data_IF_309687916926
#
_entry.id   IF_309687916926
#
_cell.length_a   1.000
_cell.length_b   1.000
_cell.length_c   1.000
_cell.angle_alpha   90.00
_cell.angle_beta   90.00
_cell.angle_gamma   90.00
#
_symmetry.space_group_name_H-M   'P 1'
#
loop_
_entity.id
_entity.type
_entity.pdbx_description
1 polymer ?
#
# COMPACT_ATOMS: atom_id res chain seq x y z
N UNK A 1 11.32 5.24 -12.47
CA UNK A 1 11.64 6.05 -11.50
C UNK A 1 13.25 5.46 -11.90
N UNK A 2 14.41 6.23 -12.42
CA UNK A 2 15.48 5.46 -12.72
C UNK A 2 16.00 4.82 -11.42
N UNK A 3 16.99 3.98 -11.47
CA UNK A 3 17.71 3.52 -9.98
C UNK A 3 17.02 2.69 -9.25
N UNK A 4 15.26 2.72 -9.61
CA UNK A 4 14.50 1.63 -8.47
C UNK A 4 14.18 -0.04 -9.01
N UNK A 5 14.44 -0.90 -8.12
CA UNK A 5 14.27 -2.50 -8.65
C UNK A 5 12.91 -2.69 -8.11
N UNK A 6 12.22 -2.48 -8.93
CA UNK A 6 10.92 -2.31 -9.24
C UNK A 6 10.31 -3.70 -9.04
N UNK A 7 11.07 -4.64 -9.68
CA UNK A 7 10.87 -5.97 -9.81
C UNK A 7 11.60 -6.68 -8.23
N UNK A 8 12.23 -6.46 -7.69
CA UNK A 8 12.92 -6.96 -6.33
C UNK A 8 11.77 -6.09 -5.10
N UNK A 9 10.90 -5.07 -5.69
CA UNK A 9 10.01 -4.49 -3.94
C UNK A 9 9.23 -5.43 -4.19
N UNK A 10 8.22 -5.81 -5.09
CA UNK A 10 7.39 -7.13 -4.83
C UNK A 10 7.94 -8.38 -4.05
N UNK A 11 9.02 -8.62 -4.61
CA UNK A 11 9.14 -9.76 -3.58
C UNK A 11 9.70 -9.34 -2.15
N UNK A 12 10.33 -8.01 -1.70
CA UNK A 12 10.66 -8.07 -0.66
C UNK A 12 9.21 -7.50 0.02
N UNK A 13 8.32 -7.23 -0.36
CA UNK A 13 6.85 -6.70 0.58
C UNK A 13 6.80 -7.92 0.57
N UNK A 14 6.75 -9.18 0.05
CA UNK A 14 6.20 -10.55 0.39
C UNK A 14 6.88 -10.92 1.03
N UNK A 15 8.42 -11.01 1.51
CA UNK A 15 8.72 -11.65 2.32
C UNK A 15 8.56 -10.41 3.64
N UNK A 16 8.81 -9.65 3.54
CA UNK A 16 8.36 -8.65 4.62
C UNK A 16 6.86 -8.89 5.17
N UNK A 17 5.99 -9.50 4.67
CA UNK A 17 4.73 -9.47 5.14
C UNK A 17 4.49 -11.06 5.76
N UNK A 18 5.26 -11.90 5.19
CA UNK A 18 5.21 -13.06 5.81
C UNK A 18 3.97 -14.04 6.01
N UNK A 19 3.62 -13.43 4.59
CA UNK A 19 1.88 -14.47 5.04
C UNK A 19 0.88 -13.28 5.57
N UNK A 20 1.34 -12.67 6.13
CA UNK A 20 0.00 -11.71 6.57
C UNK A 20 -1.44 -11.40 5.45
N UNK A 21 -0.91 -10.91 4.67
CA UNK A 21 -1.43 -10.39 3.29
C UNK A 21 -0.96 -10.98 1.88
N UNK A 22 -2.21 -10.77 0.96
CA UNK A 22 -1.75 -11.31 -0.12
C UNK A 22 -1.28 -9.88 -0.92
N UNK A 23 -0.25 -10.33 -1.50
CA UNK A 23 0.39 -9.25 -2.38
C UNK A 23 0.20 -9.40 -4.37
N UNK A 24 -0.03 -8.89 -4.89
CA UNK A 24 -0.46 -8.10 -6.50
C UNK A 24 -0.01 -7.46 -6.82
N UNK A 25 0.74 -7.38 -7.72
CA UNK A 25 0.72 -6.23 -8.90
C UNK A 25 -0.49 -5.78 -10.01
N UNK A 26 -0.43 -4.60 -9.86
CA UNK A 26 -1.24 -4.07 -10.66
C UNK A 26 -0.53 -3.72 -12.04
N UNK A 27 -1.76 -4.22 -13.65
CA UNK A 27 -0.67 -3.10 -14.51
C UNK A 27 -1.07 -2.09 -14.57
N UNK A 28 -2.32 -1.02 -14.10
CA UNK A 28 -2.32 0.49 -14.21
C UNK A 28 -2.78 0.53 -13.24
N UNK A 29 -2.85 1.81 -12.69
CA UNK A 29 -3.65 2.54 -11.62
C UNK A 29 -4.19 4.03 -11.67
N UNK A 30 -3.79 4.01 -13.36
CA UNK A 30 -3.96 5.62 -13.81
C UNK A 30 -3.74 6.87 -13.13
N UNK A 31 -2.96 6.65 -12.07
CA UNK A 31 -1.78 7.85 -11.19
C UNK A 31 -0.58 7.67 -11.07
N UNK A 32 -0.02 7.34 -12.22
CA UNK A 32 1.27 7.93 -13.35
C UNK A 32 2.36 8.53 -12.36
N UNK A 33 2.06 9.75 -12.01
CA UNK A 33 2.24 10.54 -11.22
C UNK A 33 3.04 10.54 -10.14
N UNK A 34 2.18 9.10 -9.63
CA UNK A 34 2.49 9.28 -8.05
C UNK A 34 3.92 7.84 -8.02
N UNK A 35 4.63 7.91 -9.25
CA UNK A 35 5.49 6.74 -9.80
C UNK A 35 5.11 5.03 -8.71
N UNK A 36 5.54 4.65 -8.28
CA UNK A 36 5.71 3.37 -7.56
C UNK A 36 3.97 3.31 -6.53
N UNK A 37 3.16 3.19 -6.88
CA UNK A 37 1.89 3.07 -5.55
C UNK A 37 1.58 1.64 -5.13
N UNK A 38 1.27 2.01 -3.66
CA UNK A 38 1.16 1.09 -2.77
C UNK A 38 -0.60 0.88 -2.62
N UNK A 39 -1.31 0.37 -2.49
CA UNK A 39 -2.60 0.21 -2.41
C UNK A 39 -2.62 -1.03 -1.13
N UNK A 40 -3.36 -0.43 0.47
CA UNK A 40 -3.29 -1.07 1.19
C UNK A 40 -4.86 -1.30 1.09
N UNK A 41 -5.32 -2.63 0.70
CA UNK A 41 -6.76 -2.92 1.11
C UNK A 41 -6.72 -3.27 2.61
N UNK A 42 -8.07 -2.83 3.37
CA UNK A 42 -8.37 -3.27 4.44
C UNK A 42 -9.28 -5.02 4.30
N UNK A 43 -8.75 -5.36 5.50
CA UNK A 43 -9.20 -6.60 5.99
C UNK A 43 -10.45 -6.55 5.99
N UNK A 44 -11.69 -8.06 6.10
CA UNK A 44 -12.96 -8.51 6.56
C UNK A 44 -13.25 -6.98 7.48
N UNK A 45 -12.65 -7.11 8.88
CA UNK A 45 -12.65 -6.53 10.24
C UNK A 45 -12.33 -5.24 9.91
N UNK A 46 -11.30 -5.06 9.15
CA UNK A 46 -10.85 -3.53 9.32
C UNK A 46 -12.17 -3.07 8.19
N UNK A 47 -12.63 -3.32 7.18
CA UNK A 47 -13.90 -2.43 7.10
C UNK A 47 -15.02 -2.64 7.70
N UNK A 48 -15.56 -3.68 8.30
CA UNK A 48 -16.46 -3.26 9.54
C UNK A 48 -16.01 -2.41 10.67
N UNK A 49 -14.50 -1.96 10.83
CA UNK A 49 -14.49 -0.77 11.46
C UNK A 49 -14.37 0.68 10.93
N UNK A 50 -14.68 0.24 9.31
CA UNK A 50 -14.79 1.72 9.08
C UNK A 50 -13.38 1.96 8.03
N UNK A 51 -12.90 1.18 7.67
CA UNK A 51 -11.22 1.24 7.09
C UNK A 51 -11.59 1.37 6.08
N UNK A 52 -10.60 1.82 5.13
CA UNK A 52 -11.05 2.41 3.42
C UNK A 52 -9.71 1.92 2.88
N UNK A 53 -9.62 1.47 1.82
CA UNK A 53 -7.93 1.50 1.00
C UNK A 53 -7.38 2.79 1.17
N UNK A 54 -6.52 2.66 1.60
CA UNK A 54 -5.21 3.57 1.84
C UNK A 54 -4.30 3.67 0.94
N UNK A 55 -3.70 4.47 -0.23
CA UNK A 55 -3.20 4.72 -1.23
C UNK A 55 -1.57 5.58 -0.63
N UNK A 56 -0.61 5.16 -1.01
CA UNK A 56 0.64 4.85 -0.95
C UNK A 56 1.39 5.44 -2.08
N UNK A 57 1.88 6.31 -2.42
CA UNK A 57 2.76 6.77 -3.47
C UNK A 57 4.14 7.15 -4.17
N UNK A 58 5.11 7.43 -4.37
CA UNK A 58 6.51 7.75 -4.43
C UNK A 58 7.33 6.21 -3.55
N UNK A 59 6.52 4.82 -3.28
CA UNK A 59 7.17 4.21 -2.11
C UNK A 59 8.22 3.52 -2.99
N UNK A 60 9.36 3.93 -3.07
CA UNK A 60 10.62 3.89 -3.82
C UNK A 60 12.16 3.53 -2.91
N UNK A 61 11.63 2.94 -1.33
CA UNK A 61 12.70 2.53 -0.65
C UNK A 61 12.30 1.51 0.19
N UNK A 62 13.20 0.75 0.55
CA UNK A 62 12.86 -0.21 0.96
C UNK A 62 12.55 0.09 2.31
N UNK A 63 12.56 1.10 3.27
CA UNK A 63 12.18 1.25 4.77
C UNK A 63 10.73 1.70 4.71
N UNK A 64 10.02 2.60 3.49
CA UNK A 64 8.49 2.55 3.66
C UNK A 64 7.94 1.14 3.70
N UNK A 65 8.91 0.15 2.60
CA UNK A 65 8.14 -1.21 2.34
C UNK A 65 7.93 -1.92 3.72
N UNK A 66 9.00 -1.42 4.56
CA UNK A 66 9.15 -2.16 6.23
C UNK A 66 8.13 -1.25 7.08
N UNK A 67 7.72 -0.29 6.64
CA UNK A 67 6.54 0.35 7.63
C UNK A 67 5.35 0.13 7.19
N UNK A 68 4.93 0.10 6.00
CA UNK A 68 3.83 -0.27 4.88
C UNK A 68 3.55 -2.31 5.87
N UNK A 69 4.64 -2.67 5.76
CA UNK A 69 4.00 -4.21 6.00
C UNK A 69 4.07 -4.84 7.72
N UNK A 70 4.96 -3.65 8.49
CA UNK A 70 4.82 -3.68 9.97
C UNK A 70 3.39 -3.31 10.17
N UNK A 71 2.85 -2.21 9.40
CA UNK A 71 1.44 -1.63 9.81
C UNK A 71 -0.20 -2.38 8.92
N UNK A 72 0.54 -3.04 8.50
CA UNK A 72 -0.40 -4.67 7.52
C UNK A 72 -0.41 -5.68 9.21
N UNK A 73 0.90 -5.94 9.17
CA UNK A 73 0.90 -6.95 10.16
C UNK A 73 -0.03 -6.45 11.39
N UNK A 74 -0.05 -5.47 11.96
CA UNK A 74 -0.54 -4.69 12.73
C UNK A 74 -2.23 -4.48 12.81
N UNK A 75 -2.71 -5.13 11.51
CA UNK A 75 -4.26 -5.34 11.44
C UNK A 75 -4.61 -4.38 10.04
N UNK A 76 -3.68 -3.01 9.86
CA UNK A 76 -3.41 -2.46 8.84
C UNK A 76 -5.06 -1.10 8.69
N UNK A 77 -5.57 -0.45 7.77
CA UNK A 77 -6.53 0.45 7.96
C UNK A 77 -7.82 -0.36 8.58
N UNK A 78 -7.73 0.77 9.54
CA UNK A 78 -8.77 0.83 10.47
C UNK A 78 -9.04 -0.23 11.49
N UNK A 79 -7.95 -0.60 11.80
CA UNK A 79 -7.78 -1.81 12.91
C UNK A 79 -6.38 -1.31 13.46
N UNK A 80 -5.65 -0.77 12.95
CA UNK A 80 -4.19 0.16 13.49
C UNK A 80 -3.94 0.97 12.56
N UNK A 81 -3.08 2.39 13.56
CA UNK A 81 -3.06 3.40 13.03
C UNK A 81 -1.55 3.43 12.64
N UNK A 82 -1.46 3.75 11.32
CA UNK A 82 -0.57 3.87 10.55
C UNK A 82 0.53 4.57 11.37
N UNK A 83 1.80 4.48 10.78
CA UNK A 83 2.97 4.92 11.26
C UNK A 83 3.01 6.69 10.40
N UNK A 84 3.22 7.53 11.28
CA UNK A 84 2.87 9.07 10.99
C UNK A 84 3.91 9.14 9.87
N UNK A 85 4.99 8.70 9.34
CA UNK A 85 5.76 8.94 8.34
C UNK A 85 5.37 8.45 7.32
N UNK A 86 3.89 7.05 7.05
CA UNK A 86 3.30 6.81 5.77
C UNK A 86 2.52 8.32 5.23
N UNK A 87 2.16 9.20 6.83
CA UNK A 87 1.63 10.62 5.95
C UNK A 87 2.53 11.44 4.72
N UNK A 88 3.49 11.14 4.42
CA UNK A 88 4.46 11.44 3.67
C UNK A 88 4.61 11.31 2.17
N UNK A 89 3.53 9.70 2.22
CA UNK A 89 3.18 9.01 0.82
C UNK A 89 2.03 8.94 0.76
N UNK A 90 1.03 9.47 1.61
CA UNK A 90 -0.23 9.05 1.32
C UNK A 90 -0.86 10.15 0.21
N UNK A 91 -2.00 9.98 -0.88
CA UNK A 91 -2.42 10.73 -1.10
C UNK A 91 -3.83 10.09 -1.93
N UNK A 92 -4.72 11.27 -2.03
CA UNK A 92 -6.08 10.65 -2.36
C UNK A 92 -6.41 10.79 -4.01
N UNK A 93 -7.33 9.68 -4.56
CA UNK A 93 -6.98 9.76 -5.95
C UNK A 93 -9.25 9.62 -6.20
N UNK A 94 -8.90 10.40 -7.32
CA UNK A 94 -10.68 10.50 -7.73
C UNK A 94 -11.49 9.03 -7.59
N UNK A 95 -12.62 9.41 -7.32
CA UNK A 95 -13.73 8.44 -7.13
C UNK A 95 -14.05 6.78 -7.60
N UNK A 96 -13.60 7.61 -9.08
CA UNK A 96 -13.75 6.74 -10.20
C UNK A 96 -12.46 5.78 -10.32
N UNK A 97 -11.38 6.45 -10.04
CA UNK A 97 -9.84 5.33 -9.70
C UNK A 97 -10.06 4.94 -8.71
N UNK A 98 -10.42 4.95 -7.92
CA UNK A 98 -10.99 4.13 -6.50
C UNK A 98 -11.90 2.76 -6.72
N UNK A 99 -13.02 3.08 -7.75
CA UNK A 99 -13.74 2.22 -7.66
C UNK A 99 -13.37 0.67 -9.03
N UNK A 100 -12.24 1.09 -9.30
CA UNK A 100 -11.50 0.06 -9.97
C UNK A 100 -10.63 -0.63 -9.33
N UNK A 101 -10.88 -0.74 -8.28
CA UNK A 101 -10.20 -1.62 -6.96
C UNK A 101 -11.42 -2.81 -6.65
N UNK A 102 -12.31 -2.53 -6.65
CA UNK A 102 -13.59 -3.68 -6.28
C UNK A 102 -13.30 -4.81 -7.12
#
# INVERSE_FOLDING_TARGET
MPGVDHAGQIARLRGALGGAAVVRASECLDVCDQANVVVVQPSAAGRAAGGRPVWLGLVNDDEALADIAAWVKAGGPGLAEPPGVLDLYAFTVSRRVGKALD
#
